data_IF_620292528134
#
_entry.id   IF_620292528134
#
_cell.length_a   1.000
_cell.length_b   1.000
_cell.length_c   1.000
_cell.angle_alpha   90.00
_cell.angle_beta   90.00
_cell.angle_gamma   90.00
#
_symmetry.space_group_name_H-M   'P 1'
#
loop_
_entity.id
_entity.type
_entity.pdbx_description
1 polymer ?
#
# COMPACT_ATOMS: atom_id res chain seq x y z
N UNK A 1 -15.89 0.86 -6.29
CA UNK A 1 -15.27 -0.33 -5.81
C UNK A 1 -16.31 -0.92 -4.87
N UNK A 2 -17.37 0.01 -3.62
CA UNK A 2 -18.14 -0.41 -2.85
C UNK A 2 -19.21 -1.20 -3.35
N UNK A 3 -19.86 0.00 -4.65
CA UNK A 3 -21.10 -1.23 -5.23
C UNK A 3 -20.73 -2.35 -5.45
N UNK A 4 -19.29 -2.98 -5.86
CA UNK A 4 -19.32 -3.70 -6.26
C UNK A 4 -18.69 -5.23 -5.69
N UNK A 5 -18.79 -4.97 -4.59
CA UNK A 5 -18.10 -5.65 -3.00
C UNK A 5 -18.81 -7.33 -3.17
N UNK A 6 -19.66 -7.53 -3.58
CA UNK A 6 -19.84 -8.74 -3.23
C UNK A 6 -19.17 -9.62 -4.64
N UNK A 7 -19.06 -8.81 -5.72
CA UNK A 7 -18.24 -9.51 -6.78
C UNK A 7 -16.56 -9.19 -6.64
N UNK A 8 -16.30 -8.41 -5.66
CA UNK A 8 -14.83 -7.98 -5.27
C UNK A 8 -14.79 -9.33 -3.90
N UNK A 9 -15.40 -10.01 -3.38
CA UNK A 9 -15.30 -10.84 -2.43
C UNK A 9 -15.08 -12.76 -3.06
N UNK A 10 -15.84 -12.75 -3.93
CA UNK A 10 -15.31 -13.54 -4.43
C UNK A 10 -14.00 -13.91 -5.37
N UNK A 11 -13.75 -12.97 -5.84
CA UNK A 11 -12.44 -12.94 -6.61
C UNK A 11 -11.05 -13.57 -6.42
N UNK A 12 -10.68 -13.25 -4.96
CA UNK A 12 -9.62 -13.87 -5.04
C UNK A 12 -9.78 -16.26 -4.26
N UNK A 13 -11.02 -16.16 -3.74
CA UNK A 13 -11.30 -17.42 -3.95
C UNK A 13 -11.27 -18.15 -4.90
N UNK A 14 -11.44 -17.60 -6.30
CA UNK A 14 -11.78 -18.28 -7.26
C UNK A 14 -10.23 -17.74 -8.31
N UNK A 15 -9.40 -17.25 -7.54
CA UNK A 15 -8.23 -17.15 -7.99
C UNK A 15 -8.53 -16.48 -9.77
N UNK A 16 -9.09 -15.81 -9.59
CA UNK A 16 -9.17 -14.45 -10.71
C UNK A 16 -8.14 -13.33 -10.43
N UNK A 17 -7.14 -13.50 -12.01
CA UNK A 17 -5.86 -12.38 -11.55
C UNK A 17 -6.25 -11.51 -12.16
N UNK A 18 -7.81 -10.71 -11.55
CA UNK A 18 -8.61 -9.28 -11.80
C UNK A 18 -7.22 -8.13 -11.58
N UNK A 19 -6.66 -7.44 -12.66
CA UNK A 19 -6.45 -5.95 -12.14
C UNK A 19 -7.17 -4.85 -12.11
N UNK A 20 -7.08 -4.47 -10.77
CA UNK A 20 -8.17 -2.60 -11.13
C UNK A 20 -7.18 -2.05 -10.56
N UNK A 21 -7.44 -0.66 -11.35
CA UNK A 21 -6.87 0.81 -10.78
C UNK A 21 -8.17 1.20 -9.77
N UNK A 22 -7.91 1.63 -8.74
CA UNK A 22 -8.56 1.89 -7.60
C UNK A 22 -8.17 3.66 -7.80
N UNK A 23 -8.99 4.36 -8.45
CA UNK A 23 -9.16 6.12 -8.05
C UNK A 23 -9.29 6.23 -6.42
N UNK A 24 -8.97 6.46 -5.70
CA UNK A 24 -8.86 6.54 -4.18
C UNK A 24 -9.83 8.05 -3.94
N UNK A 25 -11.18 7.81 -3.31
CA UNK A 25 -12.27 8.72 -3.30
C UNK A 25 -12.81 8.24 -1.81
N UNK A 26 -13.25 9.28 -0.97
CA UNK A 26 -13.74 9.48 0.14
C UNK A 26 -15.13 8.82 0.08
N UNK A 27 -15.85 7.46 0.61
CA UNK A 27 -16.63 7.49 1.03
C UNK A 27 -18.18 8.50 1.02
N UNK A 28 -19.52 7.95 0.65
CA UNK A 28 -20.64 8.82 1.43
C UNK A 28 -20.79 8.50 2.58
N UNK A 29 -21.17 9.22 3.78
CA UNK A 29 -21.58 10.96 3.73
C UNK A 29 -20.95 11.67 4.80
N UNK A 30 -20.87 13.06 4.01
CA UNK A 30 -21.78 13.62 2.85
C UNK A 30 -20.69 13.17 1.87
N UNK A 31 -21.08 12.90 0.46
CA UNK A 31 -19.62 12.54 -0.33
C UNK A 31 -18.80 13.64 -0.97
N UNK A 32 -17.90 13.01 -1.12
CA UNK A 32 -16.82 14.10 -1.40
C UNK A 32 -15.74 13.50 -2.73
N UNK A 33 -15.32 14.18 -3.70
CA UNK A 33 -14.60 13.53 -4.52
C UNK A 33 -13.20 13.49 -4.43
N UNK A 34 -12.65 14.21 -3.20
CA UNK A 34 -11.94 14.15 -2.86
C UNK A 34 -11.18 12.50 -2.50
N UNK A 35 -9.60 12.09 -1.47
CA UNK A 35 -8.79 11.28 -1.82
C UNK A 35 -9.12 10.94 -0.23
N UNK A 36 -9.86 9.33 0.09
CA UNK A 36 -9.73 8.72 1.13
C UNK A 36 -9.30 6.91 0.93
N UNK A 37 -8.36 6.54 1.48
CA UNK A 37 -8.02 5.42 1.34
C UNK A 37 -8.67 4.10 1.56
N UNK A 38 -9.98 4.48 2.32
CA UNK A 38 -11.05 3.63 3.55
C UNK A 38 -11.50 2.19 1.95
N UNK A 39 -11.95 3.61 0.38
CA UNK A 39 -12.21 2.59 -0.45
C UNK A 39 -11.62 1.60 -1.28
N UNK A 40 -10.36 1.31 -1.31
CA UNK A 40 -9.89 0.30 -1.75
C UNK A 40 -9.15 -0.50 -0.47
N UNK A 41 -9.16 0.20 1.21
CA UNK A 41 -8.40 -0.95 2.24
C UNK A 41 -9.89 -1.58 2.81
N UNK A 42 -11.06 -1.67 2.38
CA UNK A 42 -12.23 -2.45 2.65
C UNK A 42 -11.86 -3.67 2.10
N UNK A 43 -10.96 -3.96 0.96
CA UNK A 43 -11.27 -5.51 0.33
C UNK A 43 -9.58 -6.44 1.31
N UNK A 44 -9.30 -5.39 1.93
CA UNK A 44 -8.19 -5.88 2.34
C UNK A 44 -7.43 -7.13 3.50
N UNK A 45 -8.99 -7.93 3.71
CA UNK A 45 -8.96 -9.13 4.60
C UNK A 45 -9.73 -10.04 3.60
N UNK A 46 -9.71 -9.68 2.27
CA UNK A 46 -10.68 -10.69 1.22
C UNK A 46 -9.65 -11.32 0.51
N UNK A 47 -8.43 -11.47 0.52
CA UNK A 47 -6.99 -12.01 -0.36
C UNK A 47 -6.81 -11.09 -1.61
N UNK A 48 -7.35 -9.97 -2.18
CA UNK A 48 -6.71 -9.34 -2.65
C UNK A 48 -5.40 -8.78 -2.39
N UNK A 49 -4.60 -8.65 -3.37
CA UNK A 49 -2.80 -7.79 -3.52
C UNK A 49 -3.29 -6.43 -3.70
N UNK A 50 -2.51 -5.37 -2.52
CA UNK A 50 -2.90 -4.22 -2.60
C UNK A 50 -1.69 -3.23 -2.58
N UNK A 51 -1.97 -2.61 -3.90
CA UNK A 51 -0.80 -1.98 -3.83
C UNK A 51 -0.87 -0.23 -4.26
N UNK A 52 0.09 0.49 -3.55
CA UNK A 52 -0.50 2.04 -3.67
C UNK A 52 0.85 2.93 -4.49
N UNK A 53 0.69 3.71 -5.47
CA UNK A 53 1.31 4.38 -6.36
C UNK A 53 1.20 6.02 -5.73
N UNK A 54 2.17 6.71 -6.30
CA UNK A 54 2.43 8.23 -5.79
C UNK A 54 2.76 9.14 -6.80
N UNK A 55 2.98 8.31 -7.97
CA UNK A 55 3.29 8.90 -9.50
C UNK A 55 2.70 8.21 -10.66
N UNK A 56 2.66 9.48 -11.81
CA UNK A 56 2.01 8.81 -12.96
C UNK A 56 3.02 7.87 -13.64
N UNK A 57 4.42 7.89 -13.51
CA UNK A 57 5.34 6.82 -14.33
C UNK A 57 5.13 5.53 -13.04
N UNK A 58 5.27 5.54 -11.82
CA UNK A 58 4.46 4.36 -11.47
C UNK A 58 3.64 3.66 -11.06
N UNK A 59 2.33 4.92 -11.84
CA UNK A 59 0.76 4.19 -12.14
C UNK A 59 1.03 3.31 -13.76
N UNK A 60 2.08 3.64 -14.46
CA UNK A 60 2.00 2.69 -15.39
C UNK A 60 3.19 1.67 -15.49
N UNK A 61 4.12 1.83 -14.61
CA UNK A 61 5.31 1.03 -14.75
C UNK A 61 4.23 -0.56 -13.46
N UNK A 62 3.89 0.13 -12.68
CA UNK A 62 3.18 -0.62 -11.66
C UNK A 62 2.02 -1.54 -12.09
N UNK A 63 1.34 -0.61 -13.11
CA UNK A 63 0.24 -1.69 -14.05
C UNK A 63 0.78 -2.60 -15.36
N UNK A 64 1.80 -2.99 -15.59
CA UNK A 64 2.87 -3.50 -16.52
C UNK A 64 3.55 -4.77 -14.83
N UNK A 65 3.92 -4.42 -13.75
CA UNK A 65 4.37 -5.74 -12.72
C UNK A 65 3.12 -6.05 -12.50
N UNK A 66 1.31 -5.45 -12.47
CA UNK A 66 0.25 -5.83 -11.58
C UNK A 66 0.08 -7.44 -12.54
N UNK A 67 -0.09 -6.97 -13.66
CA UNK A 67 -0.04 -7.82 -14.82
C UNK A 67 0.23 -9.59 -14.41
N UNK A 68 2.04 -9.06 -14.39
CA UNK A 68 2.86 -9.71 -14.22
C UNK A 68 2.34 -11.16 -12.99
N UNK A 69 2.07 -9.97 -11.95
CA UNK A 69 2.65 -10.39 -10.88
C UNK A 69 0.84 -11.34 -10.60
N UNK A 70 -0.29 -10.59 -11.16
CA UNK A 70 -1.72 -11.26 -10.20
C UNK A 70 -1.66 -12.58 -11.66
N UNK A 71 -1.18 -12.42 -13.33
CA UNK A 71 -1.71 -13.60 -13.70
C UNK A 71 -0.37 -14.70 -13.57
N UNK A 72 0.59 -14.82 -12.67
CA UNK A 72 1.38 -16.08 -12.45
C UNK A 72 0.69 -17.17 -11.83
N UNK A 73 0.92 -18.34 -12.58
CA UNK A 73 0.55 -19.34 -11.84
C UNK A 73 0.86 -19.70 -10.78
N UNK A 74 1.69 -19.69 -9.80
CA UNK A 74 2.07 -19.41 -8.64
C UNK A 74 1.06 -18.78 -7.68
N UNK A 75 0.39 -17.12 -8.21
CA UNK A 75 -0.19 -16.65 -7.53
C UNK A 75 -1.43 -16.69 -7.45
N UNK A 76 -2.00 -16.42 -9.20
CA UNK A 76 -3.41 -15.99 -9.33
C UNK A 76 -4.47 -15.34 -8.19
N UNK A 77 -4.00 -13.93 -7.93
CA UNK A 77 -4.65 -13.42 -6.83
C UNK A 77 -5.14 -11.74 -7.89
N UNK A 78 -6.29 -11.63 -7.61
CA UNK A 78 -6.18 -10.17 -7.63
C UNK A 78 -5.92 -8.86 -7.20
N UNK A 79 -5.49 -7.99 -8.00
CA UNK A 79 -4.40 -7.06 -7.71
C UNK A 79 -5.55 -5.68 -7.88
N UNK A 80 -5.24 -4.71 -6.44
CA UNK A 80 -6.08 -3.28 -6.41
C UNK A 80 -4.62 -2.35 -6.50
N UNK A 81 -4.31 -1.50 -7.85
CA UNK A 81 -3.49 -0.69 -7.76
C UNK A 81 -4.28 0.78 -6.92
N UNK A 82 -4.14 1.33 -6.38
CA UNK A 82 -4.45 2.27 -5.64
C UNK A 82 -4.22 3.59 -5.92
N UNK A 83 -4.92 4.35 -6.42
CA UNK A 83 -3.83 5.80 -7.10
C UNK A 83 -5.19 6.85 -6.08
N UNK A 84 -4.11 7.67 -5.69
CA UNK A 84 -4.98 8.88 -5.25
C UNK A 84 -5.94 10.04 -6.05
N UNK A 85 -7.01 9.95 -5.45
CA UNK A 85 -8.14 10.70 -6.54
C UNK A 85 -7.40 12.32 -6.75
N UNK A 86 -7.78 12.96 -7.68
CA UNK A 86 -7.55 14.18 -7.98
C UNK A 86 -5.70 14.06 -7.88
N UNK A 87 -5.38 14.35 -6.84
CA UNK A 87 -3.59 14.56 -6.72
C UNK A 87 -2.82 13.47 -7.23
N UNK A 88 -3.53 12.47 -7.92
CA UNK A 88 -2.49 11.98 -9.09
C UNK A 88 -3.79 11.47 -10.69
N UNK A 89 -4.63 11.39 -10.05
CA UNK A 89 -5.66 10.52 -11.20
C UNK A 89 -6.25 11.56 -12.25
N UNK A 90 -5.81 13.24 -11.79
CA UNK A 90 -6.31 14.10 -12.25
C UNK A 90 -4.54 15.35 -12.97
N UNK A 91 -3.67 15.13 -11.95
CA UNK A 91 -2.20 15.77 -12.22
C UNK A 91 -1.87 15.28 -13.57
N UNK A 92 -1.03 16.38 -14.27
CA UNK A 92 -0.19 16.25 -15.27
C UNK A 92 1.58 15.63 -15.25
N UNK A 93 1.89 15.16 -15.86
CA UNK A 93 3.20 14.91 -15.46
C UNK A 93 3.72 13.65 -16.70
N UNK A 94 4.61 14.22 -16.73
CA UNK A 94 5.56 13.43 -18.03
C UNK A 94 5.91 12.19 -17.68
N UNK A 95 5.42 11.22 -18.31
CA UNK A 95 5.63 9.56 -18.15
C UNK A 95 6.26 9.19 -19.59
N UNK A 96 7.23 8.03 -19.11
CA UNK A 96 8.16 7.69 -20.22
C UNK A 96 7.67 6.31 -20.46
N UNK A 97 6.59 6.17 -21.53
CA UNK A 97 5.94 4.95 -22.15
C UNK A 97 7.03 4.44 -22.50
N UNK A 98 7.28 3.19 -22.29
CA UNK A 98 7.63 2.45 -22.99
C UNK A 98 7.50 1.17 -24.36
N UNK A 99 8.24 1.32 -25.22
CA UNK A 99 7.97 0.95 -26.62
C UNK A 99 7.44 -0.55 -26.53
N UNK A 100 6.39 -0.97 -26.67
CA UNK A 100 5.38 -1.80 -27.23
C UNK A 100 6.51 -3.50 -27.24
N UNK A 101 7.57 -3.48 -27.80
CA UNK A 101 8.36 -4.67 -28.14
C UNK A 101 9.05 -5.21 -26.67
N UNK A 102 9.22 -3.83 -25.47
CA UNK A 102 9.60 -4.14 -24.38
C UNK A 102 8.92 -4.62 -23.60
N UNK A 103 7.25 -4.25 -23.80
CA UNK A 103 6.05 -4.93 -22.71
C UNK A 103 5.93 -6.16 -23.39
N UNK A 104 5.80 -7.11 -24.70
CA UNK A 104 5.76 -7.95 -24.81
C UNK A 104 6.70 -9.00 -24.40
N UNK A 105 8.29 -8.71 -24.44
CA UNK A 105 8.87 -9.45 -23.80
C UNK A 105 8.44 -9.07 -22.42
N UNK A 106 8.32 -8.42 -21.37
CA UNK A 106 8.08 -8.54 -20.10
C UNK A 106 6.62 -9.74 -19.60
N UNK A 107 5.74 -9.12 -20.49
CA UNK A 107 4.75 -9.59 -19.77
C UNK A 107 4.33 -10.31 -21.31
N UNK A 108 4.20 -11.54 -21.20
CA UNK A 108 3.75 -12.26 -22.34
C UNK A 108 2.59 -12.51 -22.25
N UNK A 109 1.77 -12.94 -23.52
CA UNK A 109 0.08 -12.94 -23.75
C UNK A 109 -0.25 -13.74 -22.44
N UNK A 110 -1.16 -13.55 -22.02
CA UNK A 110 -2.22 -13.97 -20.56
C UNK A 110 -2.59 -16.00 -20.80
N UNK A 111 -2.26 -16.56 -20.37
CA UNK A 111 -2.49 -18.11 -20.46
C UNK A 111 -2.99 -18.77 -19.04
N UNK A 112 -4.30 -19.17 -19.58
CA UNK A 112 -4.93 -19.70 -17.93
C UNK A 112 -4.74 -21.27 -17.89
N UNK A 113 -4.56 -21.69 -18.86
CA UNK A 113 -3.86 -23.34 -19.37
C UNK A 113 -4.80 -24.16 -19.10
N UNK A 114 -5.49 -25.20 -18.57
CA UNK A 114 -6.09 -26.13 -17.87
C UNK A 114 -7.38 -25.21 -17.04
N UNK A 115 -6.97 -23.96 -16.82
CA UNK A 115 -8.02 -23.42 -15.86
C UNK A 115 -9.34 -22.63 -16.10
N UNK A 116 -9.06 -22.38 -17.88
CA UNK A 116 -9.60 -21.84 -18.71
C UNK A 116 -11.29 -22.66 -19.11
N UNK A 117 -12.27 -22.24 -18.71
CA UNK A 117 -13.33 -22.51 -19.34
C UNK A 117 -13.72 -22.42 -20.82
N UNK A 118 -13.64 -23.83 -21.34
CA UNK A 118 -13.98 -23.88 -22.44
C UNK A 118 -14.66 -25.36 -23.01
N UNK A 119 -16.20 -25.13 -24.17
CA UNK A 119 -16.50 -26.68 -24.52
C UNK A 119 -15.60 -28.23 -24.58
N UNK A 120 -14.01 -28.18 -25.30
CA UNK A 120 -12.97 -28.86 -25.01
C UNK A 120 -12.43 -29.13 -24.36
N UNK A 121 -12.56 -28.29 -22.67
CA UNK A 121 -11.80 -28.11 -21.38
C UNK A 121 -13.14 -28.05 -20.16
N UNK A 122 -13.54 -29.00 -20.22
CA UNK A 122 -15.02 -28.83 -18.58
C UNK A 122 -14.40 -28.88 -18.17
N UNK A 123 -14.61 -27.62 -17.08
CA UNK A 123 -14.33 -27.53 -15.76
C UNK A 123 -15.46 -27.01 -14.91
N UNK A 124 -15.57 -27.43 -13.56
CA UNK A 124 -16.25 -27.27 -12.36
C UNK A 124 -15.81 -25.70 -11.97
N UNK A 125 -16.02 -24.51 -12.16
CA UNK A 125 -15.61 -23.45 -11.03
C UNK A 125 -16.85 -22.83 -9.97
N UNK A 126 -16.39 -22.95 -8.99
CA UNK A 126 -17.11 -22.33 -7.81
C UNK A 126 -18.31 -23.46 -7.08
N UNK A 127 -18.48 -24.37 -7.18
CA UNK A 127 -19.35 -25.66 -6.83
C UNK A 127 -19.41 -25.50 -4.91
N UNK A 128 -20.45 -25.57 -4.98
CA UNK A 128 -21.01 -25.58 -3.67
C UNK A 128 -20.17 -26.67 -3.00
N UNK A 129 -19.41 -26.08 -1.80
CA UNK A 129 -18.64 -26.67 -1.18
C UNK A 129 -19.21 -27.41 0.59
N UNK A 130 -19.14 -28.10 1.23
CA UNK A 130 -19.41 -28.20 2.34
C UNK A 130 -18.40 -27.21 3.75
N UNK A 131 -19.03 -27.24 4.45
CA UNK A 131 -17.99 -26.32 5.78
C UNK A 131 -16.86 -26.92 5.96
N UNK A 132 -16.79 -27.95 6.11
CA UNK A 132 -15.64 -29.10 6.53
C UNK A 132 -14.16 -28.69 5.33
N UNK A 133 -14.42 -27.96 3.90
CA UNK A 133 -13.01 -27.69 3.19
C UNK A 133 -13.14 -26.35 2.96
N UNK A 134 -13.80 -25.10 3.48
CA UNK A 134 -13.72 -23.72 3.39
C UNK A 134 -11.98 -23.52 4.41
N UNK A 135 -11.67 -24.45 5.32
CA UNK A 135 -10.66 -23.77 6.20
C UNK A 135 -9.24 -24.35 5.24
N UNK A 136 -9.07 -25.20 4.01
CA UNK A 136 -8.59 -25.73 2.79
C UNK A 136 -8.08 -24.34 1.96
N UNK A 137 -9.30 -24.32 1.74
CA UNK A 137 -9.69 -23.09 0.31
C UNK A 137 -9.15 -21.90 0.64
N UNK A 138 -9.07 -21.27 2.44
CA UNK A 138 -8.85 -20.29 2.98
C UNK A 138 -7.16 -19.97 2.97
N UNK A 139 -6.80 -21.67 3.49
CA UNK A 139 -5.12 -21.60 3.50
C UNK A 139 -4.68 -21.64 2.29
N UNK A 140 -5.14 -21.94 1.09
CA UNK A 140 -5.13 -21.92 -0.35
C UNK A 140 -4.31 -20.81 -0.52
N UNK A 141 -5.48 -20.32 -0.18
CA UNK A 141 -5.45 -18.15 -0.85
C UNK A 141 -4.04 -17.23 0.30
N UNK A 142 -3.90 -17.92 1.26
CA UNK A 142 -2.72 -17.30 2.18
C UNK A 142 -1.43 -18.17 1.50
N UNK A 143 -1.44 -19.06 1.22
CA UNK A 143 -0.47 -19.71 0.86
C UNK A 143 0.35 -18.77 -0.81
N UNK A 144 -1.06 -18.58 -1.79
CA UNK A 144 -0.71 -17.56 -2.31
C UNK A 144 -0.39 -16.63 -1.95
N UNK A 145 -0.79 -15.60 -1.46
CA UNK A 145 -0.40 -14.26 -0.95
C UNK A 145 1.01 -14.25 0.06
N UNK A 146 1.33 -15.85 0.46
CA UNK A 146 2.97 -16.00 0.78
C UNK A 146 3.88 -16.01 -0.75
N UNK A 147 3.53 -16.76 -1.28
CA UNK A 147 4.02 -16.81 -2.98
C UNK A 147 4.07 -15.66 -3.32
N UNK A 148 2.91 -14.84 -3.55
CA UNK A 148 3.24 -13.32 -4.00
C UNK A 148 4.46 -12.75 -3.75
N UNK A 149 4.84 -12.73 -2.92
CA UNK A 149 6.09 -12.00 -2.24
C UNK A 149 7.51 -12.37 -3.11
N UNK A 150 7.49 -13.72 -3.69
CA UNK A 150 8.37 -13.95 -4.25
C UNK A 150 8.42 -13.42 -5.51
N UNK A 151 7.39 -13.71 -5.82
CA UNK A 151 6.89 -13.28 -7.36
C UNK A 151 6.75 -11.92 -7.53
N UNK A 152 6.65 -10.75 -6.96
CA UNK A 152 6.38 -9.26 -6.83
C UNK A 152 8.48 -9.16 -6.55
N UNK A 153 8.94 -9.52 -6.36
CA UNK A 153 10.40 -9.53 -6.34
C UNK A 153 11.19 -9.44 -7.76
N UNK A 154 10.71 -10.94 -8.09
CA UNK A 154 11.26 -11.84 -9.51
C UNK A 154 10.31 -10.26 -10.68
N UNK A 155 9.25 -10.01 -10.07
CA UNK A 155 9.04 -8.82 -11.40
C UNK A 155 9.37 -7.79 -11.02
N UNK A 156 9.27 -7.07 -10.36
CA UNK A 156 10.37 -6.20 -10.36
C UNK A 156 11.50 -5.84 -10.82
N UNK A 157 12.63 -7.48 -10.61
CA UNK A 157 14.10 -7.49 -10.56
C UNK A 157 13.83 -7.42 -12.00
N UNK A 158 12.91 -8.28 -12.74
CA UNK A 158 13.16 -8.27 -14.66
C UNK A 158 12.56 -7.32 -15.21
N UNK A 159 11.21 -6.52 -14.27
CA UNK A 159 10.70 -4.72 -14.99
C UNK A 159 12.15 -3.96 -15.05
N UNK A 160 13.25 -4.22 -13.89
CA UNK A 160 14.53 -3.15 -14.04
C UNK A 160 15.82 -3.71 -15.28
N UNK A 161 15.67 -4.91 -15.20
CA UNK A 161 16.16 -5.69 -16.66
C UNK A 161 15.77 -5.08 -17.56
N UNK A 162 14.45 -5.70 -18.03
CA UNK A 162 14.02 -4.51 -19.76
C UNK A 162 14.02 -3.57 -19.52
N UNK A 163 13.17 -2.96 -18.76
CA UNK A 163 12.71 -1.60 -19.09
C UNK A 163 14.26 -0.37 -18.29
N UNK A 164 15.32 -0.70 -17.94
CA UNK A 164 15.95 -0.01 -17.70
C UNK A 164 15.81 1.03 -16.13
N UNK A 165 14.76 0.64 -15.57
CA UNK A 165 13.92 1.45 -14.33
C UNK A 165 13.00 1.01 -13.64
N UNK A 166 12.82 1.66 -12.55
CA UNK A 166 12.16 0.74 -11.46
C UNK A 166 13.42 0.64 -10.12
N UNK A 167 12.12 0.76 -8.65
CA UNK A 167 12.98 0.43 -7.69
C UNK A 167 13.98 -0.77 -7.58
N UNK A 168 15.06 -0.71 -6.33
CA UNK A 168 14.95 -2.16 -5.94
C UNK A 168 14.62 -2.77 -4.88
N UNK A 169 13.80 -1.90 -4.09
CA UNK A 169 12.94 -1.86 -3.19
C UNK A 169 11.75 -2.02 -3.44
N UNK A 170 11.30 -2.79 -3.29
CA UNK A 170 9.67 -3.24 -4.23
C UNK A 170 8.48 -3.00 -3.12
N UNK A 171 8.79 -3.15 -2.08
CA UNK A 171 7.78 -3.14 -0.61
C UNK A 171 7.74 -1.16 -0.50
N UNK A 172 8.44 -0.79 -0.30
CA UNK A 172 8.78 0.87 -0.07
C UNK A 172 9.75 1.76 -0.55
N UNK A 173 9.10 2.62 -0.51
CA UNK A 173 10.66 3.95 -0.63
C UNK A 173 11.31 4.43 0.29
N UNK A 174 12.34 4.47 0.77
CA UNK A 174 12.96 5.29 1.72
C UNK A 174 13.42 6.38 1.42
N UNK A 175 13.45 7.67 1.87
CA UNK A 175 13.85 9.12 1.28
C UNK A 175 14.05 9.48 2.90
N UNK A 176 15.47 9.95 2.42
CA UNK A 176 16.55 10.16 3.88
C UNK A 176 16.52 9.45 5.26
N UNK A 177 16.38 8.29 5.38
CA UNK A 177 15.95 7.35 6.63
C UNK A 177 17.12 6.85 6.95
N UNK A 178 18.11 6.78 6.15
CA UNK A 178 19.45 5.78 6.42
C UNK A 178 19.78 6.50 8.38
N UNK A 179 20.08 7.44 8.48
CA UNK A 179 20.05 8.62 10.03
C UNK A 179 19.10 9.12 10.23
N UNK A 180 18.08 8.65 10.38
CA UNK A 180 16.84 9.48 10.52
C UNK A 180 16.35 9.06 12.10
N UNK A 181 15.97 10.29 13.33
CA UNK A 181 15.64 10.01 14.01
C UNK A 181 14.63 9.74 14.27
N UNK A 182 13.93 10.67 13.16
CA UNK A 182 12.52 10.14 13.62
C UNK A 182 11.93 9.97 11.95
N UNK A 183 11.52 8.74 12.17
CA UNK A 183 10.91 8.41 10.50
C UNK A 183 9.12 8.50 10.27
N UNK A 184 8.95 9.13 9.51
CA UNK A 184 7.45 9.19 9.13
C UNK A 184 7.45 8.05 8.14
N UNK A 185 6.29 7.79 8.45
CA UNK A 185 5.39 6.59 7.37
C UNK A 185 4.02 7.38 6.71
N UNK A 186 3.81 7.23 5.62
CA UNK A 186 2.54 7.48 4.82
C UNK A 186 2.73 6.36 3.41
N UNK A 187 0.82 6.64 2.97
CA UNK A 187 1.55 5.51 1.68
C UNK A 187 0.63 6.86 0.88
N UNK A 188 0.89 6.19 -0.75
CA UNK A 188 0.34 6.99 -1.51
C UNK A 188 0.72 8.28 -1.63
N UNK A 189 0.04 9.42 -2.40
CA UNK A 189 0.34 10.74 -2.91
C UNK A 189 1.09 11.59 -1.43
N UNK A 190 0.65 11.28 -0.29
CA UNK A 190 1.01 12.01 0.64
C UNK A 190 2.33 11.73 1.03
N UNK A 191 3.46 11.10 0.52
CA UNK A 191 4.46 11.42 0.60
C UNK A 191 5.10 12.48 -0.03
N UNK A 192 5.11 13.53 -1.32
CA UNK A 192 4.93 14.57 -1.72
C UNK A 192 5.18 15.90 -0.89
N UNK A 193 3.94 15.85 0.02
CA UNK A 193 4.31 16.87 0.79
C UNK A 193 5.29 16.80 2.33
N UNK A 194 5.38 15.36 2.30
CA UNK A 194 5.87 15.07 3.66
C UNK A 194 7.36 15.46 3.16
N UNK A 195 8.04 14.42 1.82
CA UNK A 195 9.36 14.83 1.21
C UNK A 195 9.89 16.83 1.47
N UNK A 196 9.15 17.50 1.14
CA UNK A 196 9.15 18.50 0.70
C UNK A 196 9.34 19.57 2.23
N UNK A 197 8.55 18.78 3.18
CA UNK A 197 8.75 19.10 4.78
C UNK A 197 10.48 18.69 5.14
N UNK A 198 10.81 17.18 5.07
CA UNK A 198 11.73 17.00 5.21
C UNK A 198 12.96 17.93 4.86
N UNK A 199 13.06 18.16 3.47
CA UNK A 199 14.35 18.72 3.08
C UNK A 199 14.43 20.30 4.12
N UNK A 200 12.96 20.73 3.63
CA UNK A 200 13.42 22.19 4.86
C UNK A 200 13.64 21.72 6.16
N UNK A 201 13.45 20.71 6.92
CA UNK A 201 13.93 20.53 8.54
C UNK A 201 15.16 20.16 8.42
N UNK A 202 15.46 19.07 7.26
CA UNK A 202 16.96 18.58 7.17
C UNK A 202 17.93 19.29 6.90
N UNK A 203 17.60 20.76 6.34
CA UNK A 203 18.62 21.93 5.91
C UNK A 203 18.26 22.77 7.64
N UNK A 204 17.71 22.66 8.42
CA UNK A 204 17.89 22.99 9.81
C UNK A 204 18.63 21.85 10.47
N UNK A 205 19.40 20.93 10.34
CA UNK A 205 19.90 20.32 10.98
C UNK A 205 19.18 19.02 11.82
N UNK A 206 17.38 19.10 11.49
CA UNK A 206 16.62 17.78 12.03
C UNK A 206 16.70 16.83 11.54
N UNK A 207 16.82 15.15 11.82
CA UNK A 207 17.25 13.85 11.58
C UNK A 207 15.87 13.64 11.02
N UNK A 208 15.11 14.06 9.63
CA UNK A 208 13.69 13.04 9.34
C UNK A 208 14.17 12.73 8.45
N UNK A 209 13.27 11.62 8.20
CA UNK A 209 13.39 10.72 7.07
C UNK A 209 12.07 10.09 6.54
N UNK A 210 11.57 9.67 6.04
CA UNK A 210 10.17 8.92 5.56
C UNK A 210 10.32 7.33 5.20
N UNK A 211 9.60 6.90 5.41
CA UNK A 211 9.11 5.02 4.31
C UNK A 211 7.71 5.52 3.46
N UNK A 212 7.61 5.52 2.38
CA UNK A 212 6.59 5.29 1.39
C UNK A 212 6.20 4.12 1.50
N UNK A 213 4.68 3.53 1.72
CA UNK A 213 4.47 1.97 1.78
C UNK A 213 4.36 2.38 0.48
N UNK A 214 4.85 1.09 -0.65
CA UNK A 214 4.14 0.78 -1.85
C UNK A 214 3.16 -0.39 -2.00
N UNK A 215 3.75 -1.90 -1.09
CA UNK A 215 2.86 -2.92 -0.99
C UNK A 215 2.02 -3.13 0.66
N UNK A 216 0.83 -2.81 0.53
CA UNK A 216 -0.11 -2.67 1.22
C UNK A 216 -0.42 -4.25 1.99
N UNK A 217 -0.69 -5.17 0.87
CA UNK A 217 -0.73 -6.58 0.46
C UNK A 217 -0.32 -7.46 -0.17
N UNK A 218 0.58 -8.30 0.16
CA UNK A 218 1.25 -8.65 1.17
C UNK A 218 2.05 -7.41 2.00
N UNK A 219 1.69 -7.63 3.26
CA UNK A 219 2.09 -6.74 4.14
C UNK A 219 3.31 -6.89 4.53
N UNK A 220 4.90 -6.06 4.31
CA UNK A 220 5.88 -6.20 4.55
C UNK A 220 6.69 -6.10 5.45
N UNK A 221 6.17 -6.93 6.98
CA UNK A 221 6.75 -6.57 8.11
C UNK A 221 7.84 -6.77 8.78
N UNK A 222 8.84 -7.84 8.03
CA UNK A 222 10.06 -7.80 8.70
C UNK A 222 10.86 -7.09 8.18
N UNK A 223 10.66 -6.56 6.71
CA UNK A 223 11.67 -5.68 6.11
C UNK A 223 11.32 -4.10 6.97
N UNK A 224 9.87 -3.57 6.68
CA UNK A 224 9.33 -2.41 7.64
C UNK A 224 9.99 -2.59 8.95
N UNK A 225 10.12 -3.71 10.22
CA UNK A 225 10.46 -3.58 10.86
C UNK A 225 12.09 -3.28 11.13
N UNK A 226 12.91 -4.14 9.86
CA UNK A 226 14.00 -3.62 9.71
C UNK A 226 14.41 -2.01 9.60
N UNK A 227 13.81 -1.65 8.73
CA UNK A 227 14.03 -0.53 8.25
C UNK A 227 13.79 0.50 9.65
N UNK A 228 12.56 0.41 10.37
CA UNK A 228 11.78 1.05 11.73
C UNK A 228 12.97 1.20 12.88
N UNK A 229 13.81 0.30 13.08
CA UNK A 229 14.05 -0.77 13.96
C UNK A 229 15.63 0.68 14.62
N UNK A 230 15.76 1.66 13.38
CA UNK A 230 17.01 2.67 13.80
C UNK A 230 15.95 4.29 14.74
N UNK A 231 14.98 3.89 14.45
CA UNK A 231 14.31 5.21 14.60
C UNK A 231 14.27 5.24 15.86
N UNK A 232 14.33 6.31 16.59
CA UNK A 232 14.14 6.95 18.23
C UNK A 232 12.40 6.87 18.34
N UNK A 233 11.61 7.83 17.09
CA UNK A 233 10.35 7.41 17.23
C UNK A 233 9.94 7.71 15.68
N UNK A 234 8.51 7.17 15.86
CA UNK A 234 7.55 6.89 14.23
C UNK A 234 6.64 7.38 14.37
N UNK A 235 6.16 8.72 12.94
CA UNK A 235 5.05 8.98 13.17
C UNK A 235 4.72 8.60 11.57
N UNK A 236 2.89 7.67 11.79
CA UNK A 236 2.58 6.84 11.12
C UNK A 236 1.20 8.11 10.38
N UNK A 237 1.52 8.58 9.35
CA UNK A 237 -0.04 9.40 8.45
C UNK A 237 -0.84 8.94 7.63
N UNK A 238 -1.57 8.64 8.01
CA UNK A 238 -3.26 7.24 7.51
C UNK A 238 -4.04 8.47 6.86
N UNK A 239 -4.59 8.45 5.69
CA UNK A 239 -5.14 9.21 4.87
C UNK A 239 -6.86 8.01 4.80
N UNK A 240 -6.52 7.44 5.94
CA UNK A 240 -7.86 6.73 5.52
C UNK A 240 -8.14 6.39 7.46
N UNK A 241 -9.48 6.56 7.71
CA UNK A 241 -9.61 6.30 9.12
C UNK A 241 -10.21 4.58 9.52
N UNK A 242 -9.55 4.28 10.32
CA UNK A 242 -10.53 2.64 10.56
C UNK A 242 -11.54 3.05 11.96
N UNK A 243 -12.76 3.48 11.97
CA UNK A 243 -13.92 3.54 12.67
C UNK A 243 -13.76 2.62 13.94
N UNK A 244 -13.47 2.66 15.15
CA UNK A 244 -13.73 1.25 16.19
C UNK A 244 -12.26 0.83 16.71
N UNK A 245 -11.20 1.42 15.44
CA UNK A 245 -10.10 0.59 15.37
C UNK A 245 -9.71 0.69 16.66
N UNK A 246 -8.62 0.14 17.25
CA UNK A 246 -7.47 0.21 18.38
C UNK A 246 -6.97 1.51 18.39
N UNK A 247 -6.83 1.93 19.52
CA UNK A 247 -5.98 3.50 19.71
C UNK A 247 -7.07 4.67 18.43
N UNK A 248 -7.99 4.58 18.18
CA UNK A 248 -9.18 5.03 17.53
C UNK A 248 -8.21 5.52 16.10
N UNK A 249 -7.64 4.69 15.50
CA UNK A 249 -6.19 5.02 14.56
C UNK A 249 -6.31 4.61 12.47
N UNK A 250 -5.56 4.98 12.06
CA UNK A 250 -5.90 4.30 10.52
C UNK A 250 -5.21 3.16 10.23
N UNK A 251 -5.13 2.25 9.56
CA UNK A 251 -5.21 0.97 9.13
C UNK A 251 -3.69 0.88 9.18
N UNK A 252 -2.71 1.67 8.88
CA UNK A 252 -1.74 1.77 8.25
C UNK A 252 -0.99 1.47 9.78
N UNK A 253 -1.06 2.54 10.76
CA UNK A 253 -0.83 2.69 11.76
C UNK A 253 -0.52 1.05 12.96
N UNK A 254 -2.20 0.69 12.55
CA UNK A 254 -2.32 -0.33 13.56
C UNK A 254 -1.67 -1.41 12.73
N UNK A 255 -1.21 -1.45 11.84
CA UNK A 255 -0.26 -2.95 10.60
C UNK A 255 0.57 -2.73 11.52
N UNK A 256 1.47 -1.31 11.35
CA UNK A 256 2.93 -1.21 12.12
C UNK A 256 3.18 -1.62 13.12
N UNK A 257 2.12 -1.38 14.29
CA UNK A 257 2.15 -1.51 15.47
C UNK A 257 2.01 -3.15 15.69
N UNK A 258 1.37 -3.85 15.11
CA UNK A 258 1.17 -5.62 15.07
C UNK A 258 2.27 -6.03 14.95
N UNK A 259 3.06 -5.78 13.91
CA UNK A 259 4.75 -5.67 13.06
C UNK A 259 4.91 -5.42 14.45
N UNK A 260 5.55 -4.42 15.14
CA UNK A 260 6.50 -4.04 15.99
C UNK A 260 6.47 -4.77 17.19
N UNK A 261 5.22 -5.51 17.68
CA UNK A 261 4.67 -6.10 18.90
C UNK A 261 5.67 -7.22 19.29
N UNK A 262 5.85 -8.02 18.10
CA UNK A 262 7.20 -9.35 18.12
C UNK A 262 8.89 -8.82 17.83
N UNK A 263 8.82 -7.22 17.63
CA UNK A 263 10.34 -6.74 17.52
C UNK A 263 11.01 -6.61 18.64
N UNK A 264 12.39 -6.82 18.63
CA UNK A 264 13.52 -6.38 19.96
C UNK A 264 13.05 -4.91 20.02
N UNK A 265 13.39 -4.37 19.02
CA UNK A 265 13.49 -2.99 19.13
C UNK A 265 11.56 -2.15 18.99
N UNK A 266 11.38 -1.62 19.61
CA UNK A 266 9.99 -0.89 19.24
C UNK A 266 10.19 0.32 20.19
N UNK A 267 10.74 1.54 18.65
CA UNK A 267 10.37 2.61 19.11
C UNK A 267 9.02 3.15 18.93
N UNK A 268 8.80 4.54 20.27
CA UNK A 268 7.67 4.84 20.08
C UNK A 268 7.12 5.35 19.02
N UNK A 269 5.62 4.69 18.77
CA UNK A 269 4.91 5.12 17.25
C UNK A 269 3.62 5.80 17.62
N UNK A 270 3.44 7.03 16.88
CA UNK A 270 2.34 8.12 16.87
C UNK A 270 1.64 7.66 15.65
N UNK A 271 -0.10 8.02 15.77
CA UNK A 271 -0.51 8.10 14.73
C UNK A 271 -1.20 9.08 14.25
N UNK A 272 -1.23 9.47 13.13
CA UNK A 272 -1.71 10.66 12.48
C UNK A 272 -2.70 10.69 11.54
N UNK A 273 -3.74 11.16 11.49
CA UNK A 273 -4.43 11.37 10.29
C UNK A 273 -4.60 12.42 9.93
N UNK A 274 -4.74 12.68 8.49
CA UNK A 274 -4.62 14.14 7.71
C UNK A 274 -4.64 13.43 6.20
N UNK A 275 -5.42 14.73 5.62
CA UNK A 275 -6.03 14.47 4.40
C UNK A 275 -7.08 14.14 3.47
N UNK A 276 -8.07 13.27 4.83
CA UNK A 276 -9.56 12.61 4.38
C UNK A 276 -10.07 13.56 3.76
N UNK A 277 -11.09 13.27 2.53
CA UNK A 277 -11.99 14.08 1.85
C UNK A 277 -10.85 15.16 0.67
N UNK A 278 -9.42 14.35 0.66
CA UNK A 278 -8.40 15.35 0.08
C UNK A 278 -8.33 16.76 0.19
N UNK A 279 -8.25 17.16 1.95
CA UNK A 279 -7.50 18.73 2.37
C UNK A 279 -6.41 18.23 2.11
N UNK A 280 -5.98 19.43 2.03
CA UNK A 280 -4.39 19.52 1.79
C UNK A 280 -3.94 19.42 2.88
N UNK A 281 -2.82 18.65 2.79
CA UNK A 281 -1.65 18.03 3.78
C UNK A 281 -0.27 18.92 3.75
N UNK A 282 -0.50 19.77 4.72
CA UNK A 282 0.74 21.44 4.91
C UNK A 282 1.93 21.21 5.55
N UNK A 283 2.63 22.02 5.46
CA UNK A 283 4.38 21.35 5.76
C UNK A 283 3.86 22.17 7.22
N UNK A 284 3.18 22.58 8.32
CA UNK A 284 2.47 23.03 9.01
C UNK A 284 2.09 21.62 9.55
N UNK A 285 1.19 20.78 8.94
CA UNK A 285 0.78 19.69 9.32
C UNK A 285 1.94 18.73 9.51
N UNK A 286 2.85 18.36 9.21
CA UNK A 286 4.35 17.77 8.99
C UNK A 286 5.30 17.80 10.00
N UNK A 287 5.53 19.52 10.12
CA UNK A 287 6.07 19.97 11.29
C UNK A 287 5.55 19.44 12.50
N UNK A 288 4.35 19.65 12.94
CA UNK A 288 3.44 19.45 14.30
C UNK A 288 3.86 18.10 14.38
N UNK A 289 3.54 16.73 13.60
CA UNK A 289 3.56 15.71 13.59
C UNK A 289 4.93 15.79 13.55
N UNK A 290 6.17 15.97 13.63
CA UNK A 290 7.38 15.66 13.71
C UNK A 290 7.47 16.16 15.41
N UNK A 291 7.41 17.43 15.48
CA UNK A 291 7.91 17.83 16.64
C UNK A 291 7.15 16.72 17.87
N UNK A 292 6.00 16.02 17.70
CA UNK A 292 5.24 15.29 18.59
C UNK A 292 6.20 14.52 18.99
N UNK A 293 6.50 13.80 17.76
CA UNK A 293 7.63 12.56 17.20
C UNK A 293 8.83 12.95 18.41
N UNK A 294 9.60 14.01 17.94
CA UNK A 294 10.74 14.40 19.31
C UNK A 294 10.04 14.14 20.29
N UNK A 295 8.76 15.11 20.99
CA UNK A 295 8.71 14.57 22.30
C UNK A 295 8.89 13.33 22.48
N UNK A 296 8.31 12.47 21.75
CA UNK A 296 8.13 10.86 22.32
C UNK A 296 9.11 10.35 22.37
N UNK A 297 10.29 10.81 21.33
CA UNK A 297 11.60 9.77 21.50
C UNK A 297 12.20 10.66 22.47
N UNK A 298 12.29 11.77 22.86
CA UNK A 298 12.72 12.11 24.16
C UNK A 298 11.94 11.60 25.59
N UNK A 299 10.84 11.07 25.54
CA UNK A 299 10.45 10.73 27.17
C UNK A 299 10.36 9.00 26.80
N UNK A 300 10.95 8.73 25.56
CA UNK A 300 10.63 7.27 25.37
C UNK A 300 9.53 6.46 25.08
N UNK A 301 8.37 7.42 24.96
CA UNK A 301 7.37 6.81 25.24
C UNK A 301 6.19 7.43 23.97
N UNK A 302 5.32 7.11 23.61
CA UNK A 302 3.98 7.29 22.96
C UNK A 302 2.91 7.44 23.50
N UNK A 303 2.16 8.68 22.87
CA UNK A 303 0.53 8.85 24.10
C UNK A 303 -0.18 7.95 22.94
N UNK A 304 -0.86 6.93 23.45
CA UNK A 304 -1.99 5.91 23.26
C UNK A 304 -3.09 6.72 22.29
N UNK A 305 -3.27 7.84 21.67
CA UNK A 305 -3.60 8.72 21.38
C UNK A 305 -3.39 8.37 19.87
N UNK A 306 -4.39 8.87 18.78
CA UNK A 306 -4.65 9.18 17.72
C UNK A 306 -4.43 11.25 17.17
N UNK A 307 -3.80 11.61 16.54
CA UNK A 307 -3.81 13.06 16.40
C UNK A 307 -4.77 13.43 14.97
N UNK A 308 -5.16 14.16 14.69
CA UNK A 308 -5.81 14.97 13.77
C UNK A 308 -5.26 16.14 13.21
N UNK A 309 -4.79 15.96 12.57
CA UNK A 309 -4.15 16.98 11.46
C UNK A 309 -5.22 18.02 10.79
N UNK A 310 -5.04 19.24 11.08
CA UNK A 310 -5.50 19.95 9.85
C UNK A 310 -7.37 20.04 10.32
N UNK A 311 -7.57 19.35 11.30
CA UNK A 311 -9.27 20.04 11.62
C UNK A 311 -9.05 21.15 12.50
N UNK A 312 -10.78 21.68 12.06
CA UNK A 312 -10.69 23.43 12.54
C UNK A 312 -11.48 22.75 13.79
N UNK A 313 -10.75 23.69 15.22
CA UNK A 313 -11.26 24.03 15.78
C UNK A 313 -12.49 24.99 16.67
#
# INVERSE_FOLDING_TARGET
WMYAMECLVVTPPLRVPMVCLVGNRALDDPGAFGVEHNDALVVRDLGWMLCWIDTSQEALDTTLIAYRVAEDRRVFLPLAISADGAFLTHSQAITMVPPKEKVDRYLPRYDRGDLLLHPDNPITVAPQANEDWVIEIRRQNDEAMKRAVGVIEEAYADFRRVFGRGPENPWFEEYMADDAEIILVGMGTISLPIKVAIREMRAKGKKVGLIRLRWFRPFPFERLVKALSGAQAIGVIDRDYSFGSPFHSGVVANEIRASLYNADKRPPLLSFICGLGGREVTLEDVNKAVDMCYAAAKSGKADAKTHWLGVRE
#
